data_IF_321547093897
#
_entry.id   IF_321547093897
#
_cell.length_a   1.000
_cell.length_b   1.000
_cell.length_c   1.000
_cell.angle_alpha   90.00
_cell.angle_beta   90.00
_cell.angle_gamma   90.00
#
_symmetry.space_group_name_H-M   'P 1'
#
loop_
_entity.id
_entity.type
_entity.pdbx_description
1 polymer ?
#
# COMPACT_ATOMS: atom_id res chain seq x y z
N UNK A 1 11.84 -15.55 10.02
CA UNK A 1 11.70 -14.82 9.05
C UNK A 1 9.69 -15.26 8.41
N UNK A 2 8.44 -14.46 9.10
CA UNK A 2 7.52 -15.46 8.48
C UNK A 2 7.72 -15.91 7.02
N UNK A 3 7.30 -16.79 6.63
CA UNK A 3 7.78 -17.59 5.36
C UNK A 3 6.59 -16.34 4.15
N UNK A 4 6.57 -16.15 3.43
CA UNK A 4 5.82 -15.24 2.49
C UNK A 4 4.96 -15.90 1.72
N UNK A 5 3.45 -15.91 1.82
CA UNK A 5 2.46 -16.23 1.09
C UNK A 5 2.29 -16.53 0.10
N UNK A 6 2.83 -15.38 -0.71
CA UNK A 6 3.32 -15.57 -2.29
C UNK A 6 4.38 -14.71 -2.56
N UNK A 7 5.06 -15.13 -3.55
CA UNK A 7 6.34 -14.67 -4.08
C UNK A 7 5.66 -14.50 -5.69
N UNK A 8 6.38 -13.46 -5.57
CA UNK A 8 5.99 -12.45 -7.04
C UNK A 8 6.79 -12.18 -7.99
N UNK A 9 7.24 -12.21 -9.29
CA UNK A 9 7.93 -12.37 -10.02
C UNK A 9 7.58 -11.67 -11.30
N UNK A 10 8.18 -10.62 -11.97
CA UNK A 10 7.45 -9.69 -13.19
C UNK A 10 8.61 -9.85 -14.59
N UNK A 11 8.35 -10.28 -15.39
CA UNK A 11 9.40 -10.22 -16.40
C UNK A 11 8.14 -9.99 -17.93
N UNK A 12 8.58 -8.83 -18.06
CA UNK A 12 7.67 -8.44 -18.91
C UNK A 12 6.75 -7.84 -19.33
N UNK A 13 5.60 -8.76 -20.00
CA UNK A 13 4.21 -8.94 -19.71
C UNK A 13 3.38 -9.93 -18.91
N UNK A 14 4.63 -10.45 -18.18
CA UNK A 14 4.10 -11.91 -17.41
C UNK A 14 4.43 -11.13 -16.03
N UNK A 15 3.11 -11.94 -15.18
CA UNK A 15 3.43 -11.58 -13.43
C UNK A 15 3.42 -13.44 -13.22
N UNK A 16 4.29 -13.86 -12.89
CA UNK A 16 4.40 -14.82 -11.93
C UNK A 16 4.13 -14.98 -10.38
N UNK A 17 3.39 -15.70 -9.86
CA UNK A 17 2.82 -15.95 -8.40
C UNK A 17 2.84 -17.15 -8.46
N UNK A 18 4.05 -17.59 -7.01
CA UNK A 18 4.10 -18.96 -6.49
C UNK A 18 3.16 -18.71 -5.02
N UNK A 19 2.59 -19.52 -4.70
CA UNK A 19 1.77 -19.64 -3.47
C UNK A 19 2.54 -20.37 -2.68
N UNK A 20 2.98 -19.96 -1.03
CA UNK A 20 3.71 -20.47 -0.62
C UNK A 20 3.40 -21.96 0.26
N UNK A 21 2.11 -22.42 0.26
CA UNK A 21 1.80 -23.10 1.20
C UNK A 21 1.53 -24.18 0.16
N UNK A 22 1.09 -24.55 -1.11
CA UNK A 22 1.10 -25.25 -2.37
C UNK A 22 2.05 -25.35 -2.82
N UNK A 23 2.81 -24.25 -3.16
CA UNK A 23 3.75 -24.22 -4.13
C UNK A 23 3.31 -23.80 -5.55
N UNK A 24 2.20 -23.80 -5.62
CA UNK A 24 1.46 -23.83 -7.16
C UNK A 24 2.03 -22.65 -8.07
N UNK A 25 2.02 -22.50 -9.19
CA UNK A 25 2.75 -21.07 -9.65
C UNK A 25 1.44 -21.14 -10.93
N UNK A 26 0.83 -19.61 -10.54
CA UNK A 26 0.10 -19.06 -11.76
C UNK A 26 0.97 -17.92 -13.07
N UNK A 27 0.54 -18.12 -13.92
CA UNK A 27 1.43 -16.86 -14.86
C UNK A 27 0.10 -16.27 -15.56
N UNK A 28 0.22 -14.78 -15.12
CA UNK A 28 -0.92 -14.11 -15.88
C UNK A 28 -0.02 -13.11 -16.75
N UNK A 29 -0.18 -12.48 -17.91
CA UNK A 29 0.35 -12.23 -19.49
C UNK A 29 -0.45 -11.09 -19.29
N UNK A 30 -0.48 -10.18 -19.80
CA UNK A 30 -0.98 -9.05 -19.65
C UNK A 30 -1.29 -8.11 -21.35
N UNK A 31 -0.01 -9.24 -21.96
CA UNK A 31 0.21 -9.07 -23.46
C UNK A 31 -1.51 -9.92 -23.77
N UNK A 32 -2.26 -10.68 -23.20
CA UNK A 32 -3.12 -11.55 -23.60
C UNK A 32 -4.75 -10.58 -23.63
N UNK A 33 -4.57 -9.76 -22.64
CA UNK A 33 -5.83 -9.24 -22.27
C UNK A 33 -6.19 -8.40 -23.33
N UNK A 34 -7.57 -8.21 -23.92
CA UNK A 34 -8.49 -7.58 -24.94
C UNK A 34 -7.49 -6.01 -24.69
N UNK A 35 -7.13 -5.43 -25.62
CA UNK A 35 -6.66 -4.10 -25.80
C UNK A 35 -7.24 -2.69 -25.74
N UNK A 36 -8.65 -2.57 -24.82
CA UNK A 36 -9.01 -1.91 -23.68
C UNK A 36 -8.89 -1.72 -22.77
N UNK A 37 -8.77 -3.28 -21.95
CA UNK A 37 -8.06 -3.29 -20.55
C UNK A 37 -6.46 -3.36 -20.54
N UNK A 38 -5.90 -3.50 -21.60
CA UNK A 38 -4.43 -3.18 -21.43
C UNK A 38 -4.19 -1.50 -21.29
N UNK A 39 -5.22 -0.73 -22.14
CA UNK A 39 -4.98 1.06 -21.86
C UNK A 39 -5.33 1.20 -20.68
N UNK A 40 -6.05 0.39 -20.00
CA UNK A 40 -6.61 1.10 -18.80
C UNK A 40 -5.68 0.44 -17.90
N UNK A 41 -5.32 -0.12 -17.48
CA UNK A 41 -3.95 -0.93 -16.46
C UNK A 41 -2.83 -0.04 -16.18
N UNK A 42 -2.85 0.79 -17.42
CA UNK A 42 -1.25 2.05 -16.93
C UNK A 42 -1.93 3.10 -16.30
N UNK A 43 -2.99 3.24 -16.35
CA UNK A 43 -3.33 4.72 -15.56
C UNK A 43 -3.54 4.24 -14.12
N UNK A 44 -4.43 2.82 -14.24
CA UNK A 44 -4.87 2.48 -12.99
C UNK A 44 -3.29 1.81 -12.06
N UNK A 45 -2.37 1.04 -12.47
CA UNK A 45 -1.38 0.77 -11.86
C UNK A 45 -0.11 2.26 -11.47
N UNK A 46 -0.26 3.53 -12.09
CA UNK A 46 -0.09 4.65 -11.83
C UNK A 46 -0.69 5.15 -10.92
N UNK A 47 -2.03 5.10 -10.92
CA UNK A 47 -3.06 5.47 -9.44
C UNK A 47 -2.61 5.16 -8.78
N UNK A 48 -2.72 3.50 -8.48
CA UNK A 48 -2.20 2.87 -7.44
C UNK A 48 -0.79 3.39 -6.42
N UNK A 49 0.32 3.71 -7.81
CA UNK A 49 1.80 4.28 -7.73
C UNK A 49 1.75 5.34 -7.01
N UNK A 50 1.03 6.22 -7.07
CA UNK A 50 1.09 7.55 -6.80
C UNK A 50 -0.09 7.92 -5.62
N UNK A 51 -1.31 6.96 -5.47
CA UNK A 51 -2.03 6.79 -4.12
C UNK A 51 -1.12 6.27 -3.31
N UNK A 52 -0.12 5.16 -3.48
CA UNK A 52 0.50 4.59 -1.97
C UNK A 52 1.51 5.46 -1.88
N UNK A 53 1.74 6.08 -2.40
CA UNK A 53 3.19 7.99 -2.05
C UNK A 53 2.43 8.78 -0.98
N UNK A 54 1.34 9.03 -1.34
CA UNK A 54 0.13 10.00 -0.34
C UNK A 54 -0.03 9.34 0.92
N UNK A 55 -0.36 8.37 1.18
CA UNK A 55 -0.68 7.28 1.69
C UNK A 55 -0.50 8.01 3.28
N UNK A 56 -1.70 8.27 4.20
CA UNK A 56 -1.20 8.63 5.51
C UNK A 56 -0.69 10.45 4.98
N UNK A 57 -0.81 10.89 4.30
CA UNK A 57 -0.25 12.68 4.31
C UNK A 57 -1.34 12.94 3.53
N UNK A 58 -1.44 14.81 3.92
CA UNK A 58 -2.56 15.69 3.38
C UNK A 58 -2.18 16.71 2.95
N UNK A 59 -2.91 17.26 1.89
CA UNK A 59 -2.20 18.74 1.18
C UNK A 59 -0.92 19.07 0.85
N UNK A 60 -0.52 19.60 0.66
CA UNK A 60 0.76 19.83 0.01
C UNK A 60 2.09 18.54 0.48
N UNK A 61 1.86 17.99 1.73
CA UNK A 61 2.55 16.83 1.87
C UNK A 61 2.56 15.66 0.67
N UNK A 62 1.12 15.76 0.52
CA UNK A 62 0.74 14.34 -0.50
C UNK A 62 1.03 14.48 -1.70
N UNK A 63 0.74 16.16 -1.87
CA UNK A 63 1.30 16.01 -3.38
C UNK A 63 2.86 15.78 -4.05
N UNK A 64 3.69 16.72 -3.05
CA UNK A 64 5.49 16.82 -3.08
C UNK A 64 5.26 15.28 -3.43
N UNK A 65 4.68 14.27 -2.48
CA UNK A 65 5.31 12.86 -2.33
C UNK A 65 4.62 12.46 -3.11
N UNK A 66 3.97 12.53 -3.98
CA UNK A 66 3.36 11.98 -5.66
C UNK A 66 4.55 12.37 -6.15
N UNK A 67 4.51 14.06 -6.88
CA UNK A 67 5.28 15.04 -7.36
C UNK A 67 6.53 13.69 -7.69
N UNK A 68 7.29 13.74 -6.05
CA UNK A 68 8.79 12.79 -6.23
C UNK A 68 8.56 11.25 -6.97
N UNK A 69 7.26 10.85 -6.52
CA UNK A 69 7.69 9.31 -6.90
C UNK A 69 7.23 9.15 -8.84
N UNK A 70 6.38 10.53 -9.14
CA UNK A 70 6.89 11.00 -10.91
C UNK A 70 7.63 11.48 -11.32
N UNK A 71 8.49 12.11 -10.47
CA UNK A 71 9.96 12.42 -11.23
C UNK A 71 10.78 11.09 -11.24
N UNK A 72 10.89 10.18 -9.85
CA UNK A 72 11.59 8.89 -10.05
C UNK A 72 10.88 7.91 -11.28
N UNK A 73 9.92 7.97 -11.33
CA UNK A 73 9.10 7.17 -12.90
C UNK A 73 10.09 7.67 -14.06
N UNK A 74 9.49 9.11 -14.39
CA UNK A 74 10.48 9.76 -15.63
C UNK A 74 11.86 9.36 -15.77
N UNK A 75 12.64 9.16 -14.58
CA UNK A 75 13.89 9.16 -14.30
C UNK A 75 14.13 7.94 -15.19
N UNK A 76 13.10 6.67 -15.03
CA UNK A 76 13.14 5.12 -15.13
C UNK A 76 13.88 4.45 -13.87
N UNK A 77 13.31 5.26 -12.97
CA UNK A 77 13.66 4.44 -11.28
C UNK A 77 12.17 4.14 -11.26
N UNK A 78 11.79 2.81 -11.05
CA UNK A 78 10.73 2.14 -10.73
C UNK A 78 11.06 2.31 -8.94
N UNK A 79 12.30 2.04 -8.22
CA UNK A 79 12.51 1.61 -7.12
C UNK A 79 12.16 3.46 -5.78
N UNK A 80 11.67 4.17 -6.89
CA UNK A 80 11.24 5.63 -5.78
C UNK A 80 10.04 5.29 -5.30
N UNK A 81 10.48 4.70 -3.55
CA UNK A 81 9.18 4.51 -3.12
C UNK A 81 9.50 6.09 -1.93
N UNK A 82 8.46 6.92 -2.37
CA UNK A 82 8.46 7.93 -1.00
C UNK A 82 7.58 5.98 0.10
N UNK A 83 7.90 6.41 1.08
CA UNK A 83 8.04 5.25 1.91
C UNK A 83 6.49 5.83 2.07
N UNK A 84 4.92 4.75 1.86
CA UNK A 84 3.84 5.34 2.52
C UNK A 84 4.22 5.01 3.88
N UNK A 85 3.50 6.26 3.85
CA UNK A 85 3.22 6.70 5.64
C UNK A 85 2.95 5.64 6.40
N UNK A 86 4.07 5.61 7.72
CA UNK A 86 3.52 4.32 8.56
C UNK A 86 1.90 3.74 8.70
N UNK A 87 2.07 2.45 8.33
CA UNK A 87 0.64 1.94 8.60
C UNK A 87 0.05 1.89 10.12
N UNK A 88 -0.50 2.99 10.47
CA UNK A 88 -1.27 2.95 11.46
C UNK A 88 -1.44 1.54 12.48
N UNK A 89 -0.40 0.93 13.29
CA UNK A 89 -0.49 -0.75 13.64
C UNK A 89 -2.01 -0.31 15.11
N UNK A 90 -2.31 -1.38 15.32
CA UNK A 90 -3.11 -1.67 16.60
C UNK A 90 -1.88 -1.23 17.96
N UNK A 91 -0.93 -1.59 17.78
CA UNK A 91 0.55 -0.76 18.93
C UNK A 91 0.48 0.87 18.88
N UNK A 92 0.64 0.94 17.64
CA UNK A 92 0.52 2.75 17.32
C UNK A 92 -0.65 3.58 17.86
N UNK A 93 -1.68 2.65 17.80
CA UNK A 93 -3.05 3.43 18.61
C UNK A 93 -2.96 3.05 20.23
N UNK A 94 -2.01 1.74 20.63
CA UNK A 94 -2.42 1.62 21.57
C UNK A 94 -1.39 2.81 22.48
N UNK A 95 -0.09 2.98 21.98
CA UNK A 95 1.15 3.74 22.58
C UNK A 95 0.39 5.46 22.35
N UNK A 96 -0.15 5.73 21.44
CA UNK A 96 -0.47 7.00 21.19
C UNK A 96 -1.84 7.62 22.06
N UNK A 97 -2.48 6.53 22.28
CA UNK A 97 -3.75 6.13 23.03
C UNK A 97 -3.20 6.80 24.58
N UNK A 98 -2.01 5.85 25.32
CA UNK A 98 -1.12 5.57 26.31
C UNK A 98 -0.53 6.98 26.81
N UNK A 99 -0.29 8.00 25.62
CA UNK A 99 0.08 9.09 25.96
C UNK A 99 -0.66 10.08 26.29
N UNK A 100 -1.85 9.96 25.89
CA UNK A 100 -2.67 11.21 25.74
C UNK A 100 -3.25 11.78 27.68
N UNK A 101 -3.93 12.17 28.03
CA UNK A 101 -5.05 12.61 29.11
C UNK A 101 -5.74 11.39 29.40
N UNK A 102 -5.97 11.14 30.77
CA UNK A 102 -6.58 10.11 31.26
C UNK A 102 -8.42 10.27 30.57
N UNK A 103 -8.71 11.62 30.91
CA UNK A 103 -9.88 12.12 30.05
C UNK A 103 -10.30 11.63 28.40
N UNK A 104 -8.75 11.93 27.92
CA UNK A 104 -9.05 11.82 26.41
C UNK A 104 -8.60 10.16 25.90
N UNK A 105 -7.97 9.65 26.80
CA UNK A 105 -8.01 8.06 26.79
C UNK A 105 -9.41 7.36 26.81
N UNK A 106 -10.09 7.78 28.10
CA UNK A 106 -11.51 6.99 27.83
C UNK A 106 -12.16 7.41 26.56
N UNK A 107 -12.31 8.57 26.58
CA UNK A 107 -13.00 8.95 25.29
C UNK A 107 -12.23 8.13 24.06
N UNK A 108 -11.46 8.07 23.64
CA UNK A 108 -10.58 7.55 22.57
C UNK A 108 -11.18 6.08 22.83
N UNK A 109 -11.17 5.21 23.77
CA UNK A 109 -11.59 3.89 23.68
C UNK A 109 -12.73 3.50 23.89
N UNK A 110 -13.60 4.46 24.38
CA UNK A 110 -15.13 4.04 24.19
C UNK A 110 -15.59 4.36 22.69
N UNK A 111 -15.10 5.43 21.76
CA UNK A 111 -14.84 5.43 20.43
C UNK A 111 -14.79 4.47 19.19
N UNK A 112 -13.59 3.87 19.69
CA UNK A 112 -12.56 2.57 19.08
C UNK A 112 -13.77 1.30 19.33
N UNK A 113 -13.89 1.24 20.30
CA UNK A 113 -15.06 0.22 20.42
C UNK A 113 -16.38 0.39 19.83
N UNK A 114 -16.99 1.83 19.41
CA UNK A 114 -17.95 1.70 19.02
C UNK A 114 -18.24 1.54 17.36
N UNK A 115 -16.36 1.82 17.08
CA UNK A 115 -16.13 1.37 16.11
C UNK A 115 -16.13 0.01 15.22
N UNK A 116 -16.37 -0.70 16.43
CA UNK A 116 -15.76 -2.19 16.23
C UNK A 116 -14.28 -2.54 16.69
N UNK A 117 -13.53 -1.74 17.07
CA UNK A 117 -11.68 -1.95 17.22
C UNK A 117 -11.65 -2.27 18.82
N UNK A 118 -11.47 -3.56 19.26
CA UNK A 118 -10.84 -3.84 20.81
C UNK A 118 -9.73 -3.85 20.69
N UNK A 119 -9.22 -2.78 21.30
CA UNK A 119 -7.98 -2.17 21.91
C UNK A 119 -7.61 -2.80 22.96
#
# INVERSE_FOLDING_TARGET
MAKRKLEKKIEGTVVTITEGVTGEVRNYDSAKLPKDIQAKFIPFGLGHKEGDAAAGKSGKEALEAMDKVWEGLMAGNWAVRAPAGPKVTKKDLEEKISSMSPADQKAAKALLAKLGLQL
#
